data_IF_775255093749
#
_entry.id   IF_775255093749
#
_cell.length_a   1.000
_cell.length_b   1.000
_cell.length_c   1.000
_cell.angle_alpha   90.00
_cell.angle_beta   90.00
_cell.angle_gamma   90.00
#
_symmetry.space_group_name_H-M   'P 1'
#
loop_
_entity.id
_entity.type
_entity.pdbx_description
1 polymer ?
#
# COMPACT_ATOMS: atom_id res chain seq x y z
N UNK A 1 49.14 29.41 50.47
CA UNK A 1 50.01 30.35 49.81
C UNK A 1 50.41 30.09 48.41
N UNK A 2 50.38 30.98 48.21
CA UNK A 2 50.76 31.46 46.87
C UNK A 2 49.83 30.06 45.51
N UNK A 3 49.18 30.65 44.73
CA UNK A 3 48.92 31.26 43.33
C UNK A 3 49.56 30.96 42.25
N UNK A 4 48.71 29.99 41.25
CA UNK A 4 48.92 30.62 39.72
C UNK A 4 47.91 30.80 38.87
N UNK A 5 47.04 31.73 38.60
CA UNK A 5 46.30 32.10 37.40
C UNK A 5 46.80 31.70 36.28
N UNK A 6 46.61 31.95 35.16
CA UNK A 6 46.35 31.87 33.44
C UNK A 6 46.07 30.91 32.77
N UNK A 7 44.95 31.23 31.82
CA UNK A 7 44.33 31.82 31.29
C UNK A 7 43.24 30.52 30.60
N UNK A 8 42.17 31.65 30.14
CA UNK A 8 40.76 31.65 29.21
C UNK A 8 40.85 30.58 27.76
N UNK A 9 39.96 30.34 27.56
CA UNK A 9 39.59 29.91 26.28
C UNK A 9 37.72 29.78 26.23
N UNK A 10 37.00 30.77 25.44
CA UNK A 10 35.35 30.61 25.95
C UNK A 10 34.55 29.82 24.88
N UNK A 11 35.08 28.72 24.44
CA UNK A 11 34.23 28.01 23.35
C UNK A 11 34.64 26.71 23.19
N UNK A 12 33.59 26.24 24.10
CA UNK A 12 33.03 25.00 23.98
C UNK A 12 31.52 24.61 24.19
N UNK A 13 30.74 24.25 23.15
CA UNK A 13 29.33 23.88 23.38
C UNK A 13 29.01 22.64 23.25
N UNK A 14 28.19 22.26 24.21
CA UNK A 14 27.84 20.85 24.75
C UNK A 14 27.52 19.97 23.02
N UNK A 15 28.00 18.64 23.66
CA UNK A 15 27.71 17.57 22.72
C UNK A 15 27.69 16.30 23.37
N UNK A 16 27.56 15.28 23.20
CA UNK A 16 25.53 15.00 23.90
C UNK A 16 25.72 13.43 24.05
N UNK A 17 24.90 13.37 25.17
CA UNK A 17 24.47 12.02 25.64
C UNK A 17 24.11 11.47 24.69
N UNK A 18 24.08 10.07 24.64
CA UNK A 18 24.01 8.90 23.90
C UNK A 18 22.29 8.55 24.62
N UNK A 19 21.07 8.21 23.81
CA UNK A 19 20.22 7.43 23.74
C UNK A 19 19.20 6.90 22.93
N UNK A 20 19.69 5.86 22.76
CA UNK A 20 18.83 4.83 21.56
C UNK A 20 17.77 4.28 22.03
N UNK A 21 16.39 5.05 21.00
CA UNK A 21 15.19 4.94 21.44
C UNK A 21 14.05 5.53 20.15
N UNK A 22 13.70 4.22 19.66
CA UNK A 22 12.44 3.80 18.51
C UNK A 22 12.15 4.88 17.59
N UNK A 23 12.64 4.57 16.26
CA UNK A 23 12.19 5.15 14.95
C UNK A 23 11.13 4.40 14.11
N UNK A 24 9.62 4.21 15.64
CA UNK A 24 8.95 3.00 14.79
C UNK A 24 7.26 4.04 14.78
N UNK A 25 7.37 4.97 15.35
CA UNK A 25 6.17 5.97 15.25
C UNK A 25 5.78 6.37 14.12
N UNK A 26 6.81 6.77 13.26
CA UNK A 26 6.57 7.81 12.15
C UNK A 26 5.86 7.27 10.78
N UNK A 27 6.07 5.76 10.59
CA UNK A 27 5.78 5.22 9.33
C UNK A 27 4.19 4.85 9.88
N UNK A 28 3.80 5.01 10.67
CA UNK A 28 2.54 4.30 11.38
C UNK A 28 1.32 5.45 11.02
N UNK A 29 2.04 6.75 11.58
CA UNK A 29 1.24 7.75 11.40
C UNK A 29 0.97 8.16 9.63
N UNK A 30 1.94 7.72 8.97
CA UNK A 30 1.61 8.41 7.34
C UNK A 30 0.61 7.07 6.55
N UNK A 31 1.11 5.44 7.22
CA UNK A 31 0.19 4.60 6.77
C UNK A 31 -1.77 4.98 6.83
N UNK A 32 -1.94 6.15 7.88
CA UNK A 32 -3.26 6.04 7.92
C UNK A 32 -4.11 7.46 7.23
N UNK A 33 -2.79 8.27 6.48
CA UNK A 33 -2.77 9.56 6.05
C UNK A 33 -3.82 8.99 4.46
N UNK A 34 -3.12 8.07 3.58
CA UNK A 34 -3.17 7.41 2.59
C UNK A 34 -4.46 6.16 2.15
N UNK A 35 -5.02 5.60 1.45
CA UNK A 35 -5.50 4.54 0.69
C UNK A 35 -4.48 3.37 0.50
N UNK A 36 -4.34 2.35 0.97
CA UNK A 36 -3.67 0.82 0.71
C UNK A 36 -4.68 0.39 0.00
N UNK A 37 -3.68 -0.35 -1.03
CA UNK A 37 -4.01 -1.45 -2.31
C UNK A 37 -3.48 -2.81 -2.17
N UNK A 38 -4.03 -3.77 -1.11
CA UNK A 38 -3.34 -4.65 -0.56
C UNK A 38 -3.52 -6.15 -2.41
N UNK A 39 -2.50 -6.40 -2.25
CA UNK A 39 -2.50 -7.51 -3.56
C UNK A 39 -1.73 -8.61 -3.13
N UNK A 40 -1.68 -9.76 -4.14
CA UNK A 40 -1.47 -11.22 -4.24
C UNK A 40 -0.11 -10.94 -5.09
N UNK A 41 1.04 -11.37 -4.87
CA UNK A 41 2.83 -11.07 -5.73
C UNK A 41 2.42 -11.99 -6.46
N UNK A 42 1.57 -13.70 -6.07
CA UNK A 42 1.58 -14.36 -7.04
C UNK A 42 1.06 -14.58 -8.04
N UNK A 43 -0.28 -13.85 -8.06
CA UNK A 43 -1.32 -13.94 -8.97
C UNK A 43 -0.66 -12.39 -10.33
N UNK A 44 -0.88 -12.78 -11.24
CA UNK A 44 -0.29 -12.03 -12.18
C UNK A 44 -1.50 -11.09 -12.73
N UNK A 45 -2.70 -11.20 -12.72
CA UNK A 45 -3.98 -10.68 -12.75
C UNK A 45 -3.71 -9.51 -11.48
N UNK A 46 -3.57 -9.78 -10.06
CA UNK A 46 -3.45 -8.72 -9.24
C UNK A 46 -2.14 -7.93 -9.22
N UNK A 47 -1.24 -8.35 -9.71
CA UNK A 47 0.09 -7.80 -10.34
C UNK A 47 -0.33 -7.00 -11.33
N UNK A 48 -0.30 -7.22 -12.41
CA UNK A 48 -1.25 -6.53 -13.52
C UNK A 48 -2.12 -4.93 -12.88
N UNK A 49 -3.12 -5.44 -12.45
CA UNK A 49 -3.91 -4.33 -11.70
C UNK A 49 -3.28 -3.11 -11.09
N UNK A 50 -2.11 -4.11 -10.06
CA UNK A 50 -1.11 -2.99 -9.58
C UNK A 50 -0.64 -1.85 -10.73
N UNK A 51 -0.12 -2.86 -11.48
CA UNK A 51 0.92 -2.19 -12.07
C UNK A 51 -0.03 -0.98 -13.59
N UNK A 52 -1.06 -1.11 -13.11
CA UNK A 52 -2.15 -0.03 -14.12
C UNK A 52 -2.30 0.73 -13.60
N UNK A 53 -2.52 0.24 -12.00
CA UNK A 53 -2.81 1.40 -11.10
C UNK A 53 -1.60 2.51 -10.34
N UNK A 54 -0.42 1.75 -10.51
CA UNK A 54 1.11 2.54 -10.49
C UNK A 54 1.04 3.65 -11.78
N UNK A 55 1.40 3.15 -12.50
CA UNK A 55 1.19 4.13 -13.96
C UNK A 55 0.43 4.96 -14.03
N UNK A 56 -0.85 4.82 -13.98
CA UNK A 56 -1.97 5.90 -13.86
C UNK A 56 -2.12 6.84 -12.12
N UNK A 57 -1.52 6.54 -11.43
CA UNK A 57 -1.76 7.21 -10.23
C UNK A 57 -0.26 7.97 -10.43
N UNK A 58 -0.51 9.26 -11.09
CA UNK A 58 0.81 10.09 -11.30
C UNK A 58 0.37 10.46 -10.14
N UNK A 59 -0.82 11.26 -8.84
CA UNK A 59 -0.05 11.95 -7.95
C UNK A 59 -0.11 11.18 -6.68
N UNK A 60 0.92 9.81 -6.53
CA UNK A 60 1.14 8.74 -5.05
C UNK A 60 0.46 9.04 -4.84
N UNK A 61 -1.35 9.04 -4.78
CA UNK A 61 -2.73 8.45 -3.93
C UNK A 61 -2.54 7.83 -3.02
N UNK A 62 -1.86 6.28 -3.59
CA UNK A 62 -1.92 4.87 -2.80
C UNK A 62 -1.00 4.70 -2.67
N UNK A 63 -0.43 3.77 -1.27
CA UNK A 63 0.25 2.94 -1.05
C UNK A 63 -0.38 1.44 -1.43
N UNK A 64 0.70 0.32 -2.02
CA UNK A 64 0.50 -0.74 -1.95
C UNK A 64 1.59 -1.91 -1.12
N UNK A 65 0.72 -2.39 -0.69
CA UNK A 65 1.16 -3.66 -0.04
C UNK A 65 1.00 -5.26 -0.18
N UNK A 66 1.62 -6.18 -0.25
CA UNK A 66 1.87 -7.31 -0.55
C UNK A 66 0.96 -8.14 0.49
N UNK A 67 -0.15 -8.88 0.15
CA UNK A 67 -0.45 -9.74 1.61
C UNK A 67 -0.07 -10.54 2.07
N UNK A 68 1.08 -11.11 1.49
CA UNK A 68 2.27 -11.77 2.45
C UNK A 68 2.89 -10.93 3.64
N UNK A 69 3.08 -9.79 3.48
CA UNK A 69 3.39 -8.62 3.87
C UNK A 69 3.24 -8.57 5.34
N UNK A 70 4.31 -7.68 6.26
CA UNK A 70 3.85 -7.20 7.55
C UNK A 70 2.73 -6.47 7.50
N UNK A 71 2.67 -5.53 7.20
CA UNK A 71 1.54 -4.11 6.95
C UNK A 71 0.51 -4.95 6.90
N UNK A 72 0.08 -6.03 5.51
CA UNK A 72 -1.31 -6.92 5.63
C UNK A 72 -1.49 -7.28 6.95
N UNK A 73 -1.04 -8.29 7.98
CA UNK A 73 -0.93 -8.88 8.71
C UNK A 73 -1.94 -7.81 9.74
N UNK A 74 -0.96 -6.96 10.36
CA UNK A 74 -1.44 -5.35 11.24
C UNK A 74 -2.50 -5.04 10.78
N UNK A 75 -2.99 -4.39 9.23
CA UNK A 75 -4.05 -3.77 8.97
C UNK A 75 -5.61 -4.59 8.61
N UNK A 76 -5.20 -5.93 8.30
CA UNK A 76 -6.17 -6.90 7.89
C UNK A 76 -6.49 -7.87 9.13
N UNK A 77 -7.75 -7.61 8.87
CA UNK A 77 -8.57 -8.86 9.04
C UNK A 77 -7.98 -10.60 9.36
N UNK A 78 -7.93 -11.50 10.13
CA UNK A 78 -7.84 -12.31 9.35
C UNK A 78 -8.77 -13.08 8.10
N UNK A 79 -10.03 -12.81 8.40
CA UNK A 79 -10.83 -13.16 7.08
C UNK A 79 -10.19 -12.30 5.84
N UNK A 80 -9.91 -11.04 5.44
CA UNK A 80 -9.05 -10.61 4.32
C UNK A 80 -7.87 -11.32 3.70
N UNK A 81 -7.35 -11.63 4.73
CA UNK A 81 -6.30 -12.46 4.82
C UNK A 81 -5.88 -13.84 4.40
N UNK A 82 -7.27 -14.55 4.13
CA UNK A 82 -7.88 -16.04 4.21
C UNK A 82 -8.24 -15.17 2.63
N UNK A 83 -8.63 -14.13 2.20
CA UNK A 83 -9.11 -13.83 0.65
C UNK A 83 -7.42 -14.01 -0.68
N UNK A 84 -6.71 -14.51 -0.38
CA UNK A 84 -5.38 -14.42 -0.88
C UNK A 84 -5.09 -14.30 -2.56
N UNK A 85 -6.57 -14.65 -3.14
CA UNK A 85 -6.72 -14.51 -4.35
C UNK A 85 -7.42 -13.14 -5.16
N UNK A 86 -7.21 -12.14 -4.10
CA UNK A 86 -8.33 -11.07 -4.77
C UNK A 86 -7.27 -9.41 -4.28
N UNK A 87 -7.35 -8.23 -4.83
CA UNK A 87 -6.68 -6.95 -4.59
C UNK A 87 -7.91 -6.67 -3.39
N UNK A 88 -7.53 -6.42 -2.12
CA UNK A 88 -8.12 -5.42 -1.66
C UNK A 88 -8.22 -3.90 -1.31
N UNK A 89 -8.83 -3.15 -1.19
CA UNK A 89 -8.44 -1.27 -1.19
C UNK A 89 -9.13 -1.08 0.47
N UNK A 90 -8.18 -0.43 0.86
CA UNK A 90 -8.60 -0.07 2.41
C UNK A 90 -8.51 1.30 2.34
N UNK A 91 -9.87 2.15 3.20
CA UNK A 91 -9.78 3.75 2.53
C UNK A 91 -8.50 4.59 3.72
N UNK A 92 -8.42 5.25 3.45
CA UNK A 92 -7.59 6.56 3.94
C UNK A 92 -7.82 6.10 5.35
N UNK A 93 -9.10 6.77 6.12
CA UNK A 93 -9.54 6.47 7.49
C UNK A 93 -9.68 5.42 7.92
N UNK A 94 -8.75 4.34 7.25
CA UNK A 94 -8.81 2.84 7.80
C UNK A 94 -9.57 2.23 8.22
N UNK A 95 -11.18 2.70 8.26
CA UNK A 95 -12.45 2.08 8.58
C UNK A 95 -13.39 1.20 7.46
N UNK A 96 -12.37 0.84 6.49
CA UNK A 96 -13.34 0.13 5.38
C UNK A 96 -12.55 -0.42 4.19
N UNK A 97 -12.69 -2.07 4.55
CA UNK A 97 -11.88 -2.92 3.66
C UNK A 97 -13.01 -2.80 2.44
N UNK A 98 -12.43 -2.80 1.11
CA UNK A 98 -13.66 -3.44 -0.40
C UNK A 98 -12.25 -4.29 -0.64
N UNK A 99 -13.03 -5.46 -1.17
CA UNK A 99 -12.61 -6.84 -1.93
C UNK A 99 -12.81 -6.65 -2.70
N UNK A 100 -12.39 -7.29 -4.18
CA UNK A 100 -12.36 -7.92 -5.32
C UNK A 100 -12.93 -6.24 -6.25
N UNK A 101 -14.35 -6.83 -7.10
CA UNK A 101 -14.60 -6.01 -7.72
C UNK A 101 -14.83 -4.73 -7.36
N UNK A 102 -15.59 -4.34 -5.61
CA UNK A 102 -15.49 -3.09 -4.92
C UNK A 102 -14.32 -2.67 -4.82
N UNK A 103 -13.17 -3.16 -4.86
CA UNK A 103 -11.88 -2.29 -4.49
C UNK A 103 -11.56 -2.17 -5.79
N UNK A 104 -11.56 -2.50 -6.38
CA UNK A 104 -11.41 -2.30 -8.43
C UNK A 104 -12.27 -0.99 -8.96
N UNK A 105 -13.70 -0.76 -8.28
CA UNK A 105 -14.39 0.36 -8.43
C UNK A 105 -14.11 1.56 -7.77
N UNK A 106 -13.43 1.53 -6.42
CA UNK A 106 -12.42 2.53 -5.67
C UNK A 106 -11.29 2.70 -5.93
N UNK A 107 -10.53 2.09 -6.52
CA UNK A 107 -9.07 2.08 -6.97
C UNK A 107 -9.24 3.39 -8.39
N UNK A 108 -10.23 2.89 -8.86
CA UNK A 108 -10.59 3.74 -10.29
C UNK A 108 -10.92 5.20 -10.31
N UNK A 109 -12.45 4.93 -9.06
CA UNK A 109 -12.25 6.53 -8.70
C UNK A 109 -11.26 7.19 -8.28
N UNK A 110 -10.41 6.76 -7.71
CA UNK A 110 -9.27 7.27 -6.80
C UNK A 110 -8.45 7.95 -8.02
N UNK A 111 -8.53 7.34 -9.04
CA UNK A 111 -7.14 7.42 -10.09
C UNK A 111 -7.90 8.85 -11.26
N UNK A 112 -9.18 9.17 -10.94
CA UNK A 112 -9.61 10.39 -11.89
C UNK A 112 -10.15 10.38 -12.82
N UNK A 113 -10.49 11.27 -13.66
CA UNK A 113 -11.08 11.24 -15.12
C UNK A 113 -9.76 10.79 -15.79
N UNK A 114 -9.83 10.07 -16.94
CA UNK A 114 -11.28 9.71 -17.21
C UNK A 114 -11.60 8.05 -16.49
N UNK A 115 -10.40 7.22 -15.70
CA UNK A 115 -11.32 6.06 -14.79
C UNK A 115 -12.12 5.91 -13.99
N UNK A 116 -12.65 7.25 -13.14
CA UNK A 116 -13.73 7.35 -12.49
C UNK A 116 -15.19 6.72 -13.19
N UNK A 117 -15.15 7.21 -14.77
CA UNK A 117 -16.14 7.10 -15.46
C UNK A 117 -16.45 5.43 -15.43
N UNK A 118 -15.31 4.51 -16.09
CA UNK A 118 -15.12 3.60 -15.90
C UNK A 118 -16.34 2.81 -14.24
N UNK A 119 -15.49 3.00 -13.31
CA UNK A 119 -15.70 2.78 -11.62
C UNK A 119 -17.31 2.86 -11.60
N UNK A 120 -17.58 4.19 -12.26
CA UNK A 120 -19.18 4.82 -12.32
C UNK A 120 -20.06 3.47 -12.91
N UNK A 121 -19.37 3.15 -14.62
CA UNK A 121 -20.26 2.20 -15.16
C UNK A 121 -19.97 0.75 -14.46
N UNK A 122 -18.95 0.39 -13.74
CA UNK A 122 -19.00 -0.86 -13.26
C UNK A 122 -19.73 -1.01 -11.46
N UNK A 123 -20.12 0.69 -11.02
CA UNK A 123 -20.83 0.52 -10.24
C UNK A 123 -22.18 0.27 -10.43
N UNK A 124 -22.91 0.70 -11.77
CA UNK A 124 -24.01 0.96 -11.90
C UNK A 124 -24.47 -0.60 -12.44
N UNK A 125 -23.40 -1.45 -12.75
CA UNK A 125 -23.55 -2.65 -13.07
C UNK A 125 -24.10 -3.19 -11.74
N UNK A 126 -25.54 -4.56 -11.65
CA UNK A 126 -25.67 -4.82 -10.77
C UNK A 126 -24.37 -5.91 -9.70
N UNK A 127 -25.07 -5.27 -8.69
CA UNK A 127 -24.02 -6.83 -7.66
C UNK A 127 -24.45 -8.42 -7.99
N UNK A 128 -25.06 -9.03 -8.52
CA UNK A 128 -25.01 -10.36 -9.11
C UNK A 128 -24.02 -10.15 -10.17
N UNK A 129 -24.30 -9.43 -11.08
CA UNK A 129 -23.47 -9.76 -12.15
C UNK A 129 -22.04 -9.17 -12.26
N UNK A 130 -21.58 -8.45 -11.63
CA UNK A 130 -20.37 -8.04 -11.12
C UNK A 130 -19.31 -8.97 -10.62
N UNK A 131 -20.39 -9.77 -9.59
CA UNK A 131 -19.31 -10.78 -8.96
C UNK A 131 -19.55 -12.23 -9.65
N UNK A 132 -20.65 -12.39 -11.10
CA UNK A 132 -20.18 -13.39 -11.13
C UNK A 132 -19.65 -13.24 -12.98
N UNK A 133 -19.08 -11.75 -12.88
CA UNK A 133 -18.04 -11.73 -13.73
C UNK A 133 -16.28 -11.86 -12.99
N UNK A 134 -16.44 -11.32 -11.90
CA UNK A 134 -15.27 -11.67 -11.20
C UNK A 134 -14.94 -12.98 -11.09
N UNK A 135 -16.10 -13.66 -11.05
CA UNK A 135 -15.55 -15.55 -10.51
C UNK A 135 -15.55 -15.95 -12.11
N UNK A 136 -16.21 -15.55 -13.01
CA UNK A 136 -15.80 -16.01 -14.41
C UNK A 136 -13.94 -15.67 -14.51
N UNK A 137 -13.85 -14.23 -14.31
CA UNK A 137 -12.42 -13.62 -14.68
C UNK A 137 -11.63 -14.58 -13.27
N UNK A 138 -11.80 -14.74 -11.99
CA UNK A 138 -10.86 -15.82 -11.19
C UNK A 138 -10.88 -16.98 -11.13
N UNK A 139 -12.02 -17.73 -12.08
CA UNK A 139 -11.59 -19.09 -12.90
C UNK A 139 -11.04 -19.24 -14.12
N UNK A 140 -10.40 -17.89 -14.73
CA UNK A 140 -9.53 -17.87 -15.81
C UNK A 140 -8.50 -17.10 -15.81
N UNK A 141 -8.15 -16.54 -14.61
CA UNK A 141 -7.13 -15.76 -14.43
C UNK A 141 -5.36 -16.47 -14.68
N UNK A 142 -5.66 -17.29 -14.19
CA UNK A 142 -4.27 -18.04 -14.45
C UNK A 142 -4.08 -18.68 -15.85
N UNK A 143 -5.42 -19.21 -16.65
CA UNK A 143 -5.12 -19.10 -17.70
C UNK A 143 -4.60 -17.96 -18.91
N UNK A 144 -5.11 -17.09 -18.52
CA UNK A 144 -4.98 -15.92 -19.18
C UNK A 144 -3.86 -14.81 -18.76
N UNK A 145 -3.45 -14.78 -17.72
CA UNK A 145 -2.33 -14.03 -16.88
C UNK A 145 -1.27 -14.71 -16.43
N UNK A 146 -1.15 -15.79 -16.37
CA UNK A 146 -0.26 -17.02 -15.56
C UNK A 146 -0.59 -16.63 -13.53
N UNK A 147 0.80 -17.50 -13.40
CA UNK A 147 0.97 -17.41 -11.80
C UNK A 147 2.95 -16.46 -12.34
N UNK A 148 2.84 -15.84 -11.27
CA UNK A 148 4.05 -15.65 -11.17
C UNK A 148 4.92 -16.69 -9.75
N UNK A 149 6.10 -17.28 -9.93
CA UNK A 149 6.44 -17.64 -8.85
C UNK A 149 7.38 -16.82 -7.59
N UNK A 150 7.30 -15.48 -8.29
CA UNK A 150 7.94 -14.72 -7.54
C UNK A 150 7.36 -13.30 -7.13
N UNK A 151 6.98 -12.77 -6.33
CA UNK A 151 6.65 -11.39 -6.13
C UNK A 151 7.30 -10.41 -7.15
N UNK A 152 6.46 -9.27 -7.75
CA UNK A 152 7.01 -8.59 -8.26
C UNK A 152 8.28 -7.51 -7.64
N UNK A 153 9.39 -7.21 -8.15
CA UNK A 153 10.40 -6.69 -7.68
C UNK A 153 9.89 -5.59 -8.26
N UNK A 154 9.71 -4.01 -7.30
CA UNK A 154 9.29 -2.92 -8.12
C UNK A 154 10.44 -1.98 -8.22
N UNK A 155 10.33 -1.13 -9.47
CA UNK A 155 11.34 -0.33 -9.37
C UNK A 155 11.75 0.91 -7.98
N UNK A 156 13.20 1.54 -8.66
CA UNK A 156 13.45 2.27 -7.57
C UNK A 156 12.70 3.35 -6.99
N UNK A 157 11.85 4.18 -8.17
CA UNK A 157 10.51 4.78 -7.48
C UNK A 157 9.09 4.39 -7.64
N UNK A 158 8.81 2.92 -7.37
CA UNK A 158 7.88 2.26 -7.03
C UNK A 158 8.34 1.88 -5.64
N UNK A 159 9.33 1.78 -5.10
CA UNK A 159 9.75 0.98 -3.81
C UNK A 159 8.94 2.11 -2.73
N UNK A 160 9.18 3.13 -3.06
CA UNK A 160 8.61 4.43 -2.09
C UNK A 160 7.43 4.44 -1.84
N UNK A 161 6.69 3.55 -2.56
CA UNK A 161 5.02 3.47 -2.47
C UNK A 161 4.71 2.05 -2.10
N UNK A 162 5.82 0.95 -1.87
CA UNK A 162 5.17 -0.19 -1.66
C UNK A 162 5.61 -0.54 -0.03
N UNK A 163 5.09 -1.02 0.98
CA UNK A 163 5.29 -1.17 2.18
C UNK A 163 5.40 -2.56 2.55
N UNK A 164 5.52 -2.94 3.11
CA UNK A 164 6.54 -4.44 3.95
C UNK A 164 5.38 -5.04 4.16
#
# INVERSE_FOLDING_TARGET
MKKSVTTLDPNLPDSAVSEDIHTEGTETCRLVEKPILFFDGVCGLCNSSVDFAMIRDRKARLYYAPLQGETARELLSKQDLASVDTVIFRTADGAHCYRRSAAVVRLLWLLGFPWNLYGWLLWCVPLPIRDLGYRLIARVRYRLFGKHDTCRMPGPDERARILP
#
